data_IF_606453455702
#
_entry.id   IF_606453455702
#
_cell.length_a   1.000
_cell.length_b   1.000
_cell.length_c   1.000
_cell.angle_alpha   90.00
_cell.angle_beta   90.00
_cell.angle_gamma   90.00
#
_symmetry.space_group_name_H-M   'P 1'
#
loop_
_entity.id
_entity.type
_entity.pdbx_description
1 polymer ?
#
# COMPACT_ATOMS: atom_id res chain seq x y z
N UNK A 1 16.67 29.88 -3.32
CA UNK A 1 15.37 30.23 -3.11
C UNK A 1 14.86 30.24 -4.24
N UNK A 2 14.87 29.01 -4.59
CA UNK A 2 13.94 28.99 -6.65
C UNK A 2 13.15 27.67 -6.72
N UNK A 3 12.64 26.94 -5.22
CA UNK A 3 11.49 25.68 -5.35
C UNK A 3 10.25 26.63 -6.37
N UNK A 4 9.79 27.60 -6.07
CA UNK A 4 8.57 28.50 -6.52
C UNK A 4 8.45 28.26 -8.36
N UNK A 5 9.80 28.57 -8.66
CA UNK A 5 9.97 28.87 -10.36
C UNK A 5 10.08 27.44 -11.06
N UNK A 6 10.08 26.19 -10.44
CA UNK A 6 9.64 24.73 -10.71
C UNK A 6 8.62 24.19 -10.34
N UNK A 7 7.36 25.34 -9.89
CA UNK A 7 5.89 24.82 -9.84
C UNK A 7 5.72 24.51 -10.61
N UNK A 8 5.61 25.72 -11.94
CA UNK A 8 4.36 25.29 -13.27
C UNK A 8 4.63 24.19 -13.89
N UNK A 9 6.25 23.96 -14.23
CA UNK A 9 6.13 22.81 -14.78
C UNK A 9 6.18 20.89 -14.30
N UNK A 10 6.69 21.17 -12.66
CA UNK A 10 6.07 20.65 -12.21
C UNK A 10 4.42 19.99 -11.86
N UNK A 11 3.42 21.18 -11.79
CA UNK A 11 2.11 21.13 -12.00
C UNK A 11 1.38 20.48 -12.87
N UNK A 12 2.49 21.24 -14.22
CA UNK A 12 1.78 20.89 -15.76
C UNK A 12 2.05 19.09 -15.61
N UNK A 13 3.43 18.65 -15.60
CA UNK A 13 3.68 17.12 -16.08
C UNK A 13 2.90 16.55 -14.54
N UNK A 14 2.26 16.45 -13.12
CA UNK A 14 1.76 16.36 -12.39
C UNK A 14 -0.04 16.23 -13.02
N UNK A 15 -0.72 17.27 -13.40
CA UNK A 15 -1.71 17.30 -14.14
C UNK A 15 -1.95 16.83 -15.41
N UNK A 16 -0.94 16.41 -16.65
CA UNK A 16 -0.83 15.43 -17.50
C UNK A 16 -0.46 13.52 -16.90
N UNK A 17 0.03 13.50 -16.19
CA UNK A 17 -0.28 11.88 -15.17
C UNK A 17 -1.15 11.63 -14.77
N UNK A 18 -1.82 12.93 -14.14
CA UNK A 18 -3.51 12.25 -13.53
C UNK A 18 -4.62 12.50 -14.53
N UNK A 19 -4.47 12.32 -15.84
CA UNK A 19 -5.54 12.44 -17.01
C UNK A 19 -5.82 11.34 -16.75
N UNK A 20 -7.21 10.78 -16.98
CA UNK A 20 -7.99 9.84 -16.66
C UNK A 20 -8.00 8.93 -14.95
N UNK A 21 -7.70 10.02 -14.12
CA UNK A 21 -7.90 9.35 -12.93
C UNK A 21 -8.76 9.73 -12.35
N UNK A 22 -9.56 9.04 -11.56
CA UNK A 22 -10.35 9.29 -10.78
C UNK A 22 -9.78 9.24 -9.32
N UNK A 23 -10.20 10.70 -8.64
CA UNK A 23 -10.07 10.81 -6.89
C UNK A 23 -10.66 10.89 -6.12
N UNK A 24 -11.12 9.98 -5.18
CA UNK A 24 -11.82 9.84 -4.28
C UNK A 24 -11.86 9.79 -2.88
N UNK A 25 -12.87 10.93 -2.09
CA UNK A 25 -12.03 11.02 -1.07
C UNK A 25 -13.59 10.54 0.20
N UNK A 26 -13.82 8.93 0.19
CA UNK A 26 -14.41 8.55 0.88
C UNK A 26 -13.83 6.65 1.46
N UNK A 27 -14.28 6.26 2.38
CA UNK A 27 -14.03 4.56 2.84
C UNK A 27 -13.49 4.00 2.06
N UNK A 28 -12.21 3.55 2.15
CA UNK A 28 -11.44 2.94 1.18
C UNK A 28 -11.64 1.21 0.91
N UNK A 29 -12.49 0.62 1.80
CA UNK A 29 -13.25 -0.37 1.44
C UNK A 29 -14.62 -0.25 0.40
N UNK A 30 -15.01 0.62 0.94
CA UNK A 30 -16.20 1.07 -0.20
C UNK A 30 -15.06 1.38 -1.81
N UNK A 31 -14.52 2.59 -2.19
CA UNK A 31 -13.58 2.41 -3.20
C UNK A 31 -13.06 0.78 -4.16
N UNK A 32 -12.75 -0.09 -2.54
CA UNK A 32 -12.58 -1.07 -3.13
C UNK A 32 -13.44 -2.15 -3.42
N UNK A 33 -14.47 -2.22 -3.04
CA UNK A 33 -15.85 -2.56 -3.27
C UNK A 33 -16.65 -2.42 -4.78
N UNK A 34 -16.24 -1.29 -5.43
CA UNK A 34 -17.74 -0.84 -6.17
C UNK A 34 -16.26 -0.47 -7.46
N UNK A 35 -15.48 -0.92 -7.43
CA UNK A 35 -14.27 -0.70 -8.65
C UNK A 35 -14.35 -2.02 -8.54
N UNK A 36 -14.43 -3.86 -7.63
CA UNK A 36 -14.10 -4.71 -7.63
C UNK A 36 -14.86 -5.32 -9.42
N UNK A 37 -13.47 -5.15 -10.21
CA UNK A 37 -13.70 -6.61 -11.06
C UNK A 37 -12.59 -7.66 -11.54
N UNK A 38 -12.63 -8.56 -12.45
CA UNK A 38 -11.52 -9.49 -12.36
C UNK A 38 -10.21 -8.79 -12.50
N UNK A 39 -10.27 -7.99 -13.89
CA UNK A 39 -9.14 -6.73 -14.54
C UNK A 39 -8.47 -5.84 -13.51
N UNK A 40 -9.06 -5.16 -12.24
CA UNK A 40 -8.86 -4.35 -11.19
C UNK A 40 -7.88 -4.94 -10.57
N UNK A 41 -6.79 -4.23 -10.77
CA UNK A 41 -5.31 -4.28 -10.08
C UNK A 41 -5.24 -3.26 -8.62
N UNK A 42 -5.80 -3.77 -7.40
CA UNK A 42 -5.70 -2.78 -6.12
C UNK A 42 -4.43 -2.80 -5.40
N UNK A 43 -3.40 -2.12 -5.96
CA UNK A 43 -2.82 -1.66 -4.53
C UNK A 43 -2.68 -1.05 -3.71
N UNK A 44 -2.89 -1.52 -2.19
CA UNK A 44 -3.18 -1.29 -1.16
C UNK A 44 -2.01 -0.57 0.32
N UNK A 45 -1.90 0.28 0.39
CA UNK A 45 -0.59 1.00 1.27
C UNK A 45 -1.37 1.15 2.70
N UNK A 46 -2.19 0.52 4.01
CA UNK A 46 -3.00 1.08 4.91
C UNK A 46 -2.28 1.89 5.93
N UNK A 47 -2.40 2.51 6.67
CA UNK A 47 -1.48 2.93 7.79
C UNK A 47 -1.33 2.00 8.49
N UNK A 48 0.33 1.70 9.12
CA UNK A 48 0.88 0.57 9.15
C UNK A 48 0.33 0.42 10.98
N UNK A 49 0.20 -1.15 11.11
CA UNK A 49 -0.23 -1.47 12.43
C UNK A 49 1.59 -0.82 13.17
N UNK A 50 1.10 -0.32 14.59
CA UNK A 50 2.31 0.29 15.43
C UNK A 50 2.91 -0.33 16.92
N UNK A 51 3.10 -2.07 16.70
CA UNK A 51 3.18 -2.85 17.69
C UNK A 51 4.54 -2.60 17.92
N UNK A 52 5.61 -1.25 17.25
CA UNK A 52 6.81 -1.30 17.19
C UNK A 52 7.44 -0.37 17.54
N UNK A 53 6.80 0.51 18.42
CA UNK A 53 7.18 2.17 19.18
C UNK A 53 7.09 2.02 20.59
N UNK A 54 8.16 2.28 21.28
CA UNK A 54 8.53 2.71 22.50
C UNK A 54 8.44 4.40 22.15
N UNK A 55 7.73 4.79 22.90
CA UNK A 55 7.12 6.64 22.81
C UNK A 55 6.27 7.29 21.89
N UNK A 56 4.60 7.54 22.55
CA UNK A 56 4.41 8.95 22.26
C UNK A 56 3.11 8.67 20.71
N UNK A 57 1.92 8.11 21.36
CA UNK A 57 0.88 8.22 20.23
C UNK A 57 0.56 9.86 19.91
N UNK A 58 -0.29 9.21 18.49
CA UNK A 58 -0.55 10.14 17.18
C UNK A 58 0.69 11.10 16.84
N UNK A 59 0.80 10.35 15.32
CA UNK A 59 1.67 11.09 14.06
C UNK A 59 0.67 11.59 13.34
N UNK A 60 -0.74 10.09 13.20
CA UNK A 60 -1.76 10.83 11.94
C UNK A 60 -3.39 10.87 12.95
N UNK A 61 -4.11 11.87 12.26
CA UNK A 61 -4.98 11.89 13.17
C UNK A 61 -6.47 10.36 12.97
N UNK A 62 -6.23 10.05 11.95
CA UNK A 62 -6.93 8.51 12.14
C UNK A 62 -5.61 7.66 11.80
N UNK A 63 -5.88 6.22 12.71
CA UNK A 63 -5.17 5.19 12.96
C UNK A 63 -6.38 4.37 12.76
N UNK A 64 -5.65 3.17 12.49
CA UNK A 64 -6.09 2.00 11.79
C UNK A 64 -6.21 1.30 13.47
N UNK A 65 -7.20 0.12 13.78
CA UNK A 65 -7.16 -0.87 15.29
C UNK A 65 -6.77 -2.05 14.12
N UNK A 66 -6.31 -2.91 15.30
CA UNK A 66 -6.68 -4.02 14.70
C UNK A 66 -7.36 -5.07 13.91
N UNK A 67 -8.53 -4.65 14.51
CA UNK A 67 -9.89 -4.70 14.18
C UNK A 67 -10.35 -4.31 12.70
N UNK A 68 -9.81 -3.12 12.37
CA UNK A 68 -9.96 -2.23 11.03
C UNK A 68 -8.94 -3.17 10.02
N UNK A 69 -7.79 -3.21 11.17
CA UNK A 69 -6.47 -4.23 9.82
C UNK A 69 -7.30 -5.50 9.22
N UNK A 70 -8.10 -6.57 10.48
CA UNK A 70 -8.50 -7.25 10.42
C UNK A 70 -9.49 -7.16 9.11
N UNK A 71 -10.63 -5.95 9.47
CA UNK A 71 -11.91 -6.06 8.04
C UNK A 71 -11.41 -5.63 6.69
N UNK A 72 -10.51 -4.92 6.92
CA UNK A 72 -9.35 -4.78 5.89
C UNK A 72 -8.96 -6.16 4.41
N UNK A 73 -8.08 -7.05 5.80
CA UNK A 73 -8.01 -7.89 4.85
C UNK A 73 -9.07 -9.02 4.71
N UNK A 74 -9.90 -9.39 4.88
CA UNK A 74 -11.27 -9.98 4.74
C UNK A 74 -11.79 -9.31 3.67
N UNK A 75 -11.75 -8.02 3.32
CA UNK A 75 -12.19 -7.51 2.29
C UNK A 75 -11.27 -7.67 1.10
N UNK A 76 -10.13 -7.98 1.11
CA UNK A 76 -9.06 -8.07 0.42
C UNK A 76 -8.87 -9.33 -0.36
N UNK A 77 -9.00 -10.01 1.07
CA UNK A 77 -9.02 -11.68 0.84
C UNK A 77 -10.46 -12.28 -0.47
N UNK A 78 -11.70 -11.64 -0.56
CA UNK A 78 -12.80 -11.75 -0.80
C UNK A 78 -12.90 -10.50 -1.87
N UNK A 79 -12.31 -9.94 -2.67
CA UNK A 79 -12.42 -9.61 -3.87
C UNK A 79 -11.75 -10.31 -5.27
N UNK A 80 -12.79 -10.28 -6.41
CA UNK A 80 -12.77 -10.88 -7.31
C UNK A 80 -10.82 -10.57 -8.51
N UNK A 81 -10.67 -9.43 -8.31
CA UNK A 81 -9.36 -8.60 -8.44
C UNK A 81 -8.17 -9.12 -8.02
N UNK A 82 -7.55 -8.21 -8.75
CA UNK A 82 -5.48 -8.51 -8.33
C UNK A 82 -5.80 -7.33 -7.05
N UNK A 83 -4.69 -7.94 -6.07
CA UNK A 83 -3.91 -7.20 -4.80
C UNK A 83 -2.69 -7.42 -4.52
N UNK A 84 -2.19 -6.12 -4.37
CA UNK A 84 -0.65 -6.16 -4.14
C UNK A 84 -1.03 -5.32 -2.67
N UNK A 85 -0.23 -5.47 -1.36
CA UNK A 85 -0.55 -5.05 -0.05
C UNK A 85 0.79 -5.03 0.59
N UNK A 86 0.98 -3.33 0.60
CA UNK A 86 2.11 -3.57 1.42
C UNK A 86 2.01 -3.21 2.63
N UNK A 87 3.21 -3.30 3.76
CA UNK A 87 3.15 -3.54 5.33
C UNK A 87 4.75 -3.48 5.78
N UNK A 88 4.46 -3.64 7.26
CA UNK A 88 5.35 -4.57 7.64
C UNK A 88 5.27 -5.95 8.43
N UNK A 89 5.94 -6.57 8.32
CA UNK A 89 5.54 -7.91 9.04
C UNK A 89 4.85 -7.68 10.25
N UNK A 90 3.93 -8.60 10.20
CA UNK A 90 3.28 -8.87 11.30
C UNK A 90 2.35 -9.83 11.51
N UNK A 91 2.20 -10.92 12.36
CA UNK A 91 1.69 -11.69 12.88
C UNK A 91 0.29 -12.16 12.65
N UNK A 92 -0.55 -11.20 12.41
CA UNK A 92 -1.68 -10.74 11.50
C UNK A 92 -2.15 -10.93 10.25
N UNK A 93 -1.26 -9.93 9.31
CA UNK A 93 -0.84 -10.46 8.11
C UNK A 93 -0.09 -11.92 7.38
N UNK A 94 0.57 -12.23 8.72
CA UNK A 94 1.29 -13.65 7.97
C UNK A 94 0.25 -14.27 8.19
N UNK A 95 -0.60 -14.51 9.20
CA UNK A 95 -1.54 -15.73 9.42
C UNK A 95 -2.62 -15.94 8.24
N UNK A 96 -3.24 -14.58 8.30
CA UNK A 96 -4.91 -14.29 7.06
C UNK A 96 -4.23 -14.68 5.99
N UNK A 97 -2.76 -14.03 5.24
CA UNK A 97 -1.92 -13.99 3.98
C UNK A 97 -1.08 -14.80 3.43
N UNK A 98 -1.32 -16.17 4.36
CA UNK A 98 -0.30 -17.26 4.22
C UNK A 98 -0.28 -17.71 2.85
N UNK A 99 -1.74 -17.30 1.97
CA UNK A 99 -1.61 -18.41 0.85
C UNK A 99 -1.13 -17.24 0.00
N UNK A 100 -1.03 -16.02 0.32
CA UNK A 100 -0.10 -14.98 -1.23
C UNK A 100 1.33 -14.89 -1.09
N UNK A 101 1.69 -14.45 -1.97
CA UNK A 101 3.30 -14.34 -2.56
C UNK A 101 3.53 -13.04 -1.18
N UNK A 102 5.21 -13.70 -0.70
CA UNK A 102 5.55 -12.68 0.10
C UNK A 102 6.91 -12.28 -0.54
N UNK A 103 7.02 -10.81 -0.78
CA UNK A 103 8.27 -10.23 -0.68
C UNK A 103 8.75 -9.30 0.27
N UNK A 104 9.96 -9.84 0.67
CA UNK A 104 10.73 -8.71 1.18
C UNK A 104 11.65 -7.74 0.86
N UNK A 105 11.37 -6.68 1.14
CA UNK A 105 12.75 -5.30 0.86
C UNK A 105 13.53 -5.02 2.49
N UNK A 106 14.24 -4.52 2.51
CA UNK A 106 15.20 -4.29 3.35
C UNK A 106 15.19 -2.40 3.11
N UNK A 107 14.92 -1.72 3.88
CA UNK A 107 14.61 -0.33 3.47
C UNK A 107 15.80 0.64 4.59
N UNK A 108 16.77 1.28 4.66
CA UNK A 108 17.75 1.91 5.32
C UNK A 108 17.15 2.92 5.55
N UNK A 109 16.50 3.56 6.73
CA UNK A 109 15.85 4.67 7.63
C UNK A 109 16.76 5.26 7.64
N UNK A 110 17.02 6.81 6.17
CA UNK A 110 18.33 7.63 6.12
C UNK A 110 16.82 9.23 6.81
N UNK A 111 17.44 8.69 8.29
CA UNK A 111 16.92 10.18 9.25
C UNK A 111 17.82 10.24 10.98
N UNK A 112 19.15 10.39 10.54
CA UNK A 112 19.71 11.62 11.20
C UNK A 112 20.46 10.79 13.26
N UNK A 113 19.64 10.05 13.27
CA UNK A 113 19.78 9.45 14.90
C UNK A 113 18.94 8.03 15.15
N UNK A 114 20.51 7.44 14.43
CA UNK A 114 20.35 5.83 14.39
C UNK A 114 19.87 4.89 13.08
N UNK A 115 20.28 4.33 12.53
CA UNK A 115 20.21 3.83 11.55
C UNK A 115 19.73 2.51 11.75
N UNK A 116 18.30 2.49 11.71
CA UNK A 116 17.78 0.96 11.51
C UNK A 116 17.22 0.75 9.64
N UNK A 117 17.64 -0.77 10.21
CA UNK A 117 16.90 -1.36 8.85
C UNK A 117 15.71 -1.79 9.24
N UNK A 118 14.48 -1.31 8.40
CA UNK A 118 13.52 -1.74 8.16
C UNK A 118 12.92 -2.85 7.66
N UNK A 119 12.49 -3.93 7.35
CA UNK A 119 11.85 -4.68 6.68
C UNK A 119 10.67 -4.36 6.04
N UNK A 120 10.44 -4.06 5.02
CA UNK A 120 8.88 -4.03 4.02
C UNK A 120 8.35 -4.85 3.84
N UNK A 121 7.46 -5.11 3.26
CA UNK A 121 7.03 -6.42 2.91
C UNK A 121 5.56 -6.41 1.86
N UNK A 122 5.62 -6.75 0.93
CA UNK A 122 4.39 -7.30 -0.26
C UNK A 122 3.86 -8.42 -0.13
N UNK A 123 2.58 -8.11 0.14
CA UNK A 123 1.58 -9.60 -0.11
C UNK A 123 1.14 -9.36 -1.47
N UNK A 124 1.49 -10.52 -2.25
CA UNK A 124 0.57 -10.67 -3.81
C UNK A 124 -0.51 -11.74 -3.76
N UNK A 125 -1.38 -11.12 -4.15
CA UNK A 125 -2.56 -12.09 -4.13
C UNK A 125 -1.87 -13.22 -5.17
N UNK A 126 -2.60 -14.47 -5.08
CA UNK A 126 -2.37 -15.45 -6.08
C UNK A 126 -2.90 -14.76 -7.77
N UNK A 127 -3.63 -14.06 -7.70
CA UNK A 127 -4.28 -13.56 -9.18
C UNK A 127 -3.25 -12.72 -9.39
N UNK A 128 -2.84 -11.72 -8.79
CA UNK A 128 -1.70 -10.88 -9.40
C UNK A 128 -0.12 -11.68 -9.43
N UNK A 129 0.02 -13.09 -8.76
CA UNK A 129 1.13 -13.71 -8.66
C UNK A 129 1.17 -14.49 -10.37
N UNK A 130 0.33 -14.32 -10.99
CA UNK A 130 0.36 -15.37 -12.44
C UNK A 130 1.14 -14.36 -13.71
N UNK A 131 2.08 -15.24 -14.02
CA UNK A 131 3.85 -15.19 -14.75
C UNK A 131 3.50 -13.76 -16.04
N UNK A 132 2.49 -13.59 -15.83
CA UNK A 132 2.56 -12.63 -17.32
C UNK A 132 2.14 -11.19 -17.20
N UNK A 133 1.78 -10.49 -16.16
CA UNK A 133 2.17 -9.17 -15.53
C UNK A 133 3.74 -8.17 -15.86
N UNK A 134 4.72 -8.99 -15.16
CA UNK A 134 6.50 -8.64 -15.45
C UNK A 134 6.84 -9.20 -16.11
N UNK A 135 6.35 -9.93 -17.46
CA UNK A 135 7.34 -10.42 -18.23
C UNK A 135 7.85 -9.31 -19.66
N UNK A 136 9.34 -9.11 -19.48
CA UNK A 136 10.02 -7.95 -20.03
C UNK A 136 9.55 -8.22 -21.69
N UNK A 137 8.56 -6.94 -21.88
CA UNK A 137 8.66 -6.90 -23.71
C UNK A 137 10.26 -7.54 -23.95
N UNK A 138 10.28 -8.17 -24.66
CA UNK A 138 11.77 -8.72 -25.74
C UNK A 138 11.56 -7.91 -26.57
#
# INVERSE_FOLDING_TARGET
MHVWASVPEKLAQFGHRLRGVLIENRPALRVICDHDTPSTLFYVDPPYVHDTRKMGSACYRHEMSDDDHRELLEVLLAVEGMVVLSGYPHPLYDAMLARWERVETSATMAAGRGAGIRTEVLWISPRASRTDLFRTVA
#
